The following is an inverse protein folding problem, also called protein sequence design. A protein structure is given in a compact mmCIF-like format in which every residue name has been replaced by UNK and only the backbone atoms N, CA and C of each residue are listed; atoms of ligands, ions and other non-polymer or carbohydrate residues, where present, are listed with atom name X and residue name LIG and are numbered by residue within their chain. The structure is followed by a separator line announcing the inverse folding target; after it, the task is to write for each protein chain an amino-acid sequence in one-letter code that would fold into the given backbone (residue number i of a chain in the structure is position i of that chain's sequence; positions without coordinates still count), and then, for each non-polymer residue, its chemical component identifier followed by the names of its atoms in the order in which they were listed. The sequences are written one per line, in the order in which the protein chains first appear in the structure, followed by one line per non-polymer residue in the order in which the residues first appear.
data_IF_857076138117
#
_entry.id   IF_857076138117
#
_cell.length_a   1.000
_cell.length_b   1.000
_cell.length_c   1.000
_cell.angle_alpha   90.00
_cell.angle_beta   90.00
_cell.angle_gamma   90.00
#
_symmetry.space_group_name_H-M   'P 1'
#
loop_
_entity.id
_entity.type
_entity.pdbx_description
1 polymer ?
#
# COMPACT_ATOMS: atom_id res chain seq x y z
N UNK A 1 -42.36 22.14 -25.63
CA UNK A 1 -42.51 21.74 -24.61
C UNK A 1 -43.04 20.64 -24.57
N UNK A 2 -43.75 19.54 -25.25
CA UNK A 2 -43.51 18.35 -25.02
C UNK A 2 -42.10 17.45 -25.45
N UNK A 3 -41.29 17.49 -26.55
CA UNK A 3 -40.47 17.39 -26.96
C UNK A 3 -39.04 17.39 -26.04
N UNK A 4 -39.11 18.38 -25.19
CA UNK A 4 -37.89 18.37 -23.96
C UNK A 4 -38.66 17.41 -22.74
N UNK A 5 -40.03 17.45 -22.77
CA UNK A 5 -40.61 16.57 -21.52
C UNK A 5 -39.99 15.25 -21.82
N UNK A 6 -40.31 14.55 -23.38
CA UNK A 6 -40.28 13.47 -23.60
C UNK A 6 -38.32 13.29 -23.36
N UNK A 7 -37.79 13.70 -24.07
CA UNK A 7 -36.79 13.70 -23.99
C UNK A 7 -36.41 13.38 -22.67
N UNK A 8 -36.53 14.43 -21.26
CA UNK A 8 -36.13 14.03 -19.82
C UNK A 8 -36.48 12.88 -19.44
N UNK A 9 -37.86 12.40 -20.28
CA UNK A 9 -38.31 10.93 -19.78
C UNK A 9 -37.47 9.91 -20.52
N UNK A 10 -36.80 10.07 -21.52
CA UNK A 10 -36.16 8.83 -22.15
C UNK A 10 -34.84 8.96 -21.17
N UNK A 11 -33.91 10.21 -21.13
CA UNK A 11 -32.71 10.34 -20.48
C UNK A 11 -32.88 9.63 -18.93
N UNK A 12 -33.85 10.13 -18.31
CA UNK A 12 -34.27 9.10 -16.73
C UNK A 12 -34.23 7.76 -16.94
N UNK A 13 -35.33 7.27 -18.02
CA UNK A 13 -35.27 5.95 -18.28
C UNK A 13 -34.06 4.99 -18.57
N UNK A 14 -33.25 5.71 -19.41
CA UNK A 14 -31.68 5.11 -19.56
C UNK A 14 -30.59 5.77 -18.31
N UNK A 15 -30.84 6.26 -17.50
CA UNK A 15 -29.75 6.27 -16.43
C UNK A 15 -30.31 5.69 -14.83
N UNK A 16 -31.25 4.88 -15.36
CA UNK A 16 -31.25 3.36 -14.61
C UNK A 16 -31.19 2.31 -15.21
N UNK A 17 -30.09 1.48 -14.81
CA UNK A 17 -29.34 0.16 -14.16
C UNK A 17 -27.56 0.89 -14.25
N UNK A 18 -27.10 1.31 -13.29
CA UNK A 18 -26.00 1.42 -12.83
C UNK A 18 -26.48 0.39 -11.23
N UNK A 19 -26.97 -0.27 -11.49
CA UNK A 19 -27.13 -1.50 -10.32
C UNK A 19 -26.19 -1.76 -9.54
N UNK A 20 -25.06 -1.27 -9.42
CA UNK A 20 -23.83 -1.76 -9.18
C UNK A 20 -24.06 -3.57 -8.16
N UNK A 21 -23.59 -4.36 -9.03
CA UNK A 21 -24.19 -6.19 -8.44
C UNK A 21 -23.28 -6.55 -6.89
N UNK A 22 -23.52 -5.35 -6.22
CA UNK A 22 -22.48 -5.64 -4.39
C UNK A 22 -23.18 -6.34 -4.02
N UNK A 23 -22.52 -7.44 -3.28
CA UNK A 23 -22.71 -8.70 -1.94
C UNK A 23 -22.81 -7.41 -1.08
N UNK A 24 -24.54 -7.66 -0.52
CA UNK A 24 -24.35 -7.02 1.00
C UNK A 24 -23.94 -8.28 2.15
N UNK A 25 -23.02 -8.15 2.91
CA UNK A 25 -22.80 -9.04 4.04
C UNK A 25 -23.44 -9.02 5.06
N UNK A 26 -23.59 -9.95 6.06
CA UNK A 26 -24.20 -9.62 7.29
C UNK A 26 -24.07 -8.54 8.06
N UNK A 27 -23.02 -7.86 8.12
CA UNK A 27 -22.84 -6.79 8.95
C UNK A 27 -22.83 -5.41 8.45
N UNK A 28 -23.82 -5.61 7.32
CA UNK A 28 -24.01 -4.47 6.13
C UNK A 28 -22.74 -4.08 5.52
N UNK A 29 -21.89 -4.53 5.73
CA UNK A 29 -20.09 -4.52 4.53
C UNK A 29 -21.08 -5.21 3.18
N UNK A 30 -20.14 -4.43 2.56
CA UNK A 30 -20.75 -4.56 0.97
C UNK A 30 -19.18 -4.86 0.27
N UNK A 31 -19.14 -6.48 -0.75
CA UNK A 31 -18.35 -6.57 -1.25
C UNK A 31 -18.79 -6.45 -2.73
N UNK A 32 -17.68 -6.74 -3.45
CA UNK A 32 -17.88 -6.55 -5.22
C UNK A 32 -18.81 -7.71 -5.55
N UNK A 33 -19.68 -7.10 -6.67
CA UNK A 33 -19.85 -8.18 -7.48
C UNK A 33 -19.30 -9.81 -7.73
N UNK A 34 -19.58 -10.97 -7.39
CA UNK A 34 -19.27 -12.15 -7.78
C UNK A 34 -18.21 -12.72 -6.49
N UNK A 35 -18.00 -11.77 -5.71
CA UNK A 35 -17.47 -12.40 -4.01
C UNK A 35 -18.44 -12.79 -3.08
N UNK A 36 -17.49 -13.13 -1.90
CA UNK A 36 -18.12 -14.13 -1.04
C UNK A 36 -17.79 -13.39 0.06
N UNK A 37 -18.71 -13.29 0.88
CA UNK A 37 -18.59 -12.49 2.35
C UNK A 37 -18.21 -13.88 3.33
N UNK A 38 -16.87 -13.25 3.92
CA UNK A 38 -16.17 -14.35 5.03
C UNK A 38 -15.66 -13.27 6.06
N UNK A 39 -16.10 -14.19 7.22
CA UNK A 39 -15.53 -13.65 8.29
C UNK A 39 -14.12 -13.43 8.37
N UNK A 40 -13.65 -12.27 8.96
CA UNK A 40 -12.11 -11.47 9.44
C UNK A 40 -11.61 -11.85 10.94
N UNK A 41 -10.21 -11.59 11.54
CA UNK A 41 -9.87 -11.98 12.61
C UNK A 41 -10.39 -10.62 13.24
N UNK A 42 -10.66 -9.87 12.58
CA UNK A 42 -11.52 -8.35 13.67
C UNK A 42 -12.89 -8.59 14.09
N UNK A 43 -13.71 -9.59 13.93
CA UNK A 43 -14.90 -10.29 13.65
C UNK A 43 -16.27 -9.61 12.70
N UNK A 44 -14.88 -8.43 11.71
CA UNK A 44 -15.73 -8.36 10.70
C UNK A 44 -15.94 -8.72 9.05
N UNK A 45 -16.80 -8.56 8.22
CA UNK A 45 -17.00 -9.06 6.90
C UNK A 45 -15.67 -9.02 6.43
N UNK A 46 -15.18 -10.01 5.35
CA UNK A 46 -14.27 -9.49 3.97
C UNK A 46 -14.41 -10.16 3.10
N UNK A 47 -14.45 -9.73 2.06
CA UNK A 47 -14.63 -10.24 0.52
C UNK A 47 -13.45 -11.20 0.12
N UNK A 48 -14.11 -12.60 -0.09
CA UNK A 48 -13.59 -13.29 -0.91
C UNK A 48 -13.60 -13.00 -2.22
N UNK A 49 -12.57 -13.28 -3.13
CA UNK A 49 -12.57 -12.65 -4.22
C UNK A 49 -12.62 -13.83 -5.43
N UNK A 50 -13.88 -14.57 -5.32
CA UNK A 50 -14.46 -15.71 -5.92
C UNK A 50 -15.67 -15.88 -4.92
N UNK A 51 -17.14 -16.09 -6.30
CA UNK A 51 -18.20 -16.39 -5.83
C UNK A 51 -18.35 -18.21 -5.23
N UNK A 52 -19.28 -17.86 -4.83
CA UNK A 52 -19.37 -19.00 -3.31
C UNK A 52 -18.15 -20.07 -2.94
N UNK A 53 -17.32 -19.12 -2.57
CA UNK A 53 -16.21 -19.41 -1.71
C UNK A 53 -16.30 -20.07 -0.32
N UNK A 54 -16.01 -21.00 0.01
CA UNK A 54 -15.66 -21.53 1.37
C UNK A 54 -14.41 -20.42 2.20
N UNK A 55 -15.13 -19.83 3.54
CA UNK A 55 -14.54 -19.46 4.24
C UNK A 55 -13.46 -20.06 5.17
N UNK A 56 -12.70 -20.24 5.26
CA UNK A 56 -11.28 -20.99 6.35
C UNK A 56 -11.43 -20.24 7.29
N UNK A 57 -11.42 -21.19 8.32
CA UNK A 57 -11.42 -21.29 9.95
C UNK A 57 -10.10 -20.35 10.43
N UNK A 58 -9.13 -20.27 9.45
CA UNK A 58 -7.99 -19.46 9.96
C UNK A 58 -8.53 -17.73 9.85
N UNK A 59 -9.50 -17.17 9.49
CA UNK A 59 -10.28 -15.79 9.17
C UNK A 59 -9.33 -15.25 8.38
N UNK A 60 -8.45 -15.75 7.65
CA UNK A 60 -7.65 -15.03 6.60
C UNK A 60 -7.39 -15.79 5.31
N UNK A 61 -8.04 -16.47 4.92
CA UNK A 61 -8.31 -17.30 3.65
C UNK A 61 -9.63 -17.82 3.30
N UNK A 62 -9.67 -18.05 2.11
CA UNK A 62 -10.75 -18.91 1.58
C UNK A 62 -10.68 -19.78 0.53
N UNK A 63 -11.05 -20.40 0.42
CA UNK A 63 -10.87 -21.53 -1.14
C UNK A 63 -12.06 -21.28 -2.09
N UNK A 64 -12.01 -21.80 -3.33
CA UNK A 64 -12.95 -21.89 -4.56
C UNK A 64 -14.15 -22.30 -4.07
N UNK A 65 -15.14 -22.37 -4.56
CA UNK A 65 -16.23 -23.34 -4.54
C UNK A 65 -16.01 -24.63 -4.74
N UNK A 66 -16.80 -25.85 -3.73
CA UNK A 66 -16.28 -27.09 -3.76
C UNK A 66 -14.62 -27.85 -2.96
N UNK A 67 -13.66 -26.53 -2.91
CA UNK A 67 -12.65 -26.88 -2.20
C UNK A 67 -12.67 -26.64 -1.03
N UNK A 68 -12.27 -27.12 0.19
CA UNK A 68 -12.18 -27.59 1.93
C UNK A 68 -10.62 -26.66 2.13
N UNK A 69 -11.07 -26.29 2.95
CA UNK A 69 -9.41 -25.90 3.56
C UNK A 69 -8.91 -26.82 3.96
N UNK A 70 -7.94 -27.20 4.35
CA UNK A 70 -6.69 -27.73 4.86
C UNK A 70 -5.40 -27.00 5.78
N UNK A 71 -4.11 -27.26 6.32
CA UNK A 71 -3.82 -26.37 6.96
C UNK A 71 -2.47 -25.01 6.06
N UNK A 72 -2.64 -25.80 5.06
CA UNK A 72 -1.79 -25.10 3.94
C UNK A 72 -2.14 -24.57 2.63
N UNK A 73 -3.40 -25.34 1.98
CA UNK A 73 -3.94 -25.44 1.05
C UNK A 73 -5.64 -25.67 0.97
N UNK A 74 -6.30 -25.07 -0.36
CA UNK A 74 -7.76 -25.63 -0.69
C UNK A 74 -7.26 -26.94 -1.36
N UNK A 75 -8.42 -27.73 -0.61
CA UNK A 75 -7.92 -29.60 -1.49
C UNK A 75 -9.40 -29.70 -1.75
N UNK A 76 -9.25 -30.71 -3.01
CA UNK A 76 -10.31 -31.68 -3.45
C UNK A 76 -9.79 -32.20 -4.16
N UNK A 77 -10.48 -33.89 -4.14
CA UNK A 77 -10.45 -34.98 -4.70
C UNK A 77 -9.21 -35.13 -5.40
N UNK A 78 -7.93 -35.09 -4.49
CA UNK A 78 -6.43 -35.45 -4.73
C UNK A 78 -5.72 -34.00 -5.08
N UNK A 79 -6.44 -32.60 -5.67
CA UNK A 79 -6.19 -31.85 -6.36
C UNK A 79 -5.91 -31.03 -4.95
N UNK A 80 -4.51 -29.84 -5.09
CA UNK A 80 -4.23 -29.45 -4.12
C UNK A 80 -3.83 -27.59 -4.51
N UNK A 81 -4.14 -26.72 -4.04
CA UNK A 81 -4.19 -25.40 -4.94
C UNK A 81 -3.94 -24.37 -3.65
N UNK A 82 -3.00 -23.66 -4.09
CA UNK A 82 -2.95 -22.36 -2.80
C UNK A 82 -4.27 -21.60 -2.06
N UNK A 83 -4.15 -21.14 -0.97
CA UNK A 83 -5.31 -20.20 -0.21
C UNK A 83 -5.58 -18.93 -1.70
N UNK A 84 -6.69 -18.57 -1.37
CA UNK A 84 -7.35 -17.42 -1.85
C UNK A 84 -7.02 -16.08 -0.45
N UNK A 85 -6.57 -15.01 -0.62
CA UNK A 85 -6.71 -13.89 0.66
C UNK A 85 -8.05 -13.13 0.41
N UNK A 86 -8.34 -13.18 1.76
CA UNK A 86 -9.69 -12.48 2.08
C UNK A 86 -9.67 -10.96 1.82
N UNK A 87 -9.89 -9.99 1.12
CA UNK A 87 -10.20 -8.52 1.41
C UNK A 87 -10.87 -8.02 2.49
N UNK A 88 -10.00 -7.21 3.06
CA UNK A 88 -11.23 -6.69 4.09
C UNK A 88 -11.91 -5.29 3.37
N UNK A 89 -13.23 -5.80 3.78
CA UNK A 89 -14.32 -4.46 3.75
C UNK A 89 -13.90 -3.39 4.00
N UNK A 90 -13.32 -2.06 3.30
CA UNK A 90 -12.83 -0.71 3.38
C UNK A 90 -14.18 0.09 4.93
N UNK A 91 -13.31 -0.36 5.89
CA UNK A 91 -14.09 0.25 7.50
C UNK A 91 -15.09 1.11 6.82
N UNK A 92 -16.33 1.32 7.29
CA UNK A 92 -16.96 2.46 7.31
C UNK A 92 -16.39 3.51 8.30
N UNK A 93 -15.08 4.19 8.77
CA UNK A 93 -15.01 5.50 9.00
C UNK A 93 -15.62 6.58 8.26
N UNK A 94 -16.49 6.74 9.69
CA UNK A 94 -16.78 8.33 9.18
C UNK A 94 -15.99 9.01 9.03
N UNK A 95 -15.36 9.10 7.70
CA UNK A 95 -14.81 10.77 7.30
C UNK A 95 -15.68 10.74 5.84
N UNK A 96 -16.23 12.18 5.98
CA UNK A 96 -16.89 12.76 4.76
C UNK A 96 -15.78 12.93 3.40
N UNK A 97 -15.99 12.31 2.38
CA UNK A 97 -15.14 12.71 1.58
C UNK A 97 -13.48 12.02 1.16
N UNK A 98 -14.04 10.72 1.19
CA UNK A 98 -13.06 9.85 0.49
C UNK A 98 -13.64 9.18 -1.03
N UNK A 99 -13.84 9.49 -1.85
CA UNK A 99 -13.91 8.32 -3.23
C UNK A 99 -12.78 8.47 -3.87
N UNK A 100 -11.88 7.50 -3.82
CA UNK A 100 -10.52 6.84 -3.96
C UNK A 100 -10.40 5.26 -3.75
N UNK A 101 -10.60 4.33 -4.35
CA UNK A 101 -10.35 3.06 -4.48
C UNK A 101 -8.95 3.05 -4.12
N UNK A 102 -8.31 2.53 -2.63
CA UNK A 102 -6.77 2.25 -2.39
C UNK A 102 -6.26 2.04 -4.23
N UNK A 103 -5.47 2.84 -4.41
CA UNK A 103 -4.11 3.18 -5.54
C UNK A 103 -3.65 3.66 -4.39
N UNK A 104 -2.60 2.89 -3.73
CA UNK A 104 -1.38 2.90 -2.85
C UNK A 104 -0.14 3.76 -3.61
N UNK A 105 -0.42 5.14 -3.72
CA UNK A 105 0.65 5.95 -4.18
C UNK A 105 1.89 5.74 -3.42
N UNK A 106 2.55 5.49 -4.18
CA UNK A 106 4.30 4.76 -3.96
C UNK A 106 4.84 6.80 -4.19
N UNK A 107 5.16 7.38 -2.89
CA UNK A 107 5.87 8.76 -3.07
C UNK A 107 7.28 8.29 -2.85
N UNK A 108 7.92 9.39 -4.38
CA UNK A 108 9.26 9.26 -4.67
C UNK A 108 10.01 10.80 -3.29
N UNK A 109 9.22 11.45 -3.66
CA UNK A 109 9.43 12.42 -2.40
C UNK A 109 8.23 13.37 -1.88
N UNK A 110 8.53 14.40 -1.56
CA UNK A 110 7.34 15.22 -0.55
C UNK A 110 6.07 15.52 -1.94
N UNK A 111 6.44 15.75 -3.39
CA UNK A 111 5.45 16.34 -4.74
C UNK A 111 5.17 15.36 -5.55
N UNK A 112 6.14 13.93 -5.68
CA UNK A 112 6.38 13.55 -6.95
C UNK A 112 5.76 11.91 -6.45
N UNK A 113 4.94 11.24 -7.09
CA UNK A 113 4.58 10.00 -6.78
C UNK A 113 4.64 8.98 -7.70
N UNK A 114 4.54 7.52 -7.76
CA UNK A 114 4.22 6.34 -8.42
C UNK A 114 2.93 5.86 -8.00
N UNK A 115 2.72 5.26 -9.20
CA UNK A 115 1.22 4.32 -8.71
C UNK A 115 1.50 3.35 -7.77
N UNK A 116 0.80 2.18 -7.36
CA UNK A 116 1.42 1.24 -6.40
C UNK A 116 1.48 0.42 -6.86
N UNK A 117 2.78 -0.75 -6.20
CA UNK A 117 3.61 -1.56 -7.01
C UNK A 117 4.46 -0.92 -8.10
N UNK A 118 4.75 0.54 -8.00
CA UNK A 118 6.20 0.65 -8.61
C UNK A 118 7.33 1.25 -7.71
N UNK A 119 8.09 1.25 -8.66
CA UNK A 119 9.48 1.58 -7.50
C UNK A 119 9.68 3.42 -8.38
N UNK A 120 10.12 3.97 -7.10
CA UNK A 120 10.82 5.44 -7.68
C UNK A 120 12.35 5.77 -8.19
N UNK A 121 12.72 5.66 -9.29
CA UNK A 121 14.37 5.79 -9.88
C UNK A 121 13.94 7.03 -10.25
N UNK A 122 15.66 7.59 -10.61
CA UNK A 122 16.19 9.19 -10.73
C UNK A 122 16.45 8.85 -12.24
N UNK A 123 16.33 9.91 -13.09
CA UNK A 123 16.18 9.77 -14.73
C UNK A 123 18.07 10.62 -14.34
N UNK A 124 17.75 10.90 -16.08
CA UNK A 124 19.23 11.32 -16.15
C UNK A 124 19.38 13.04 -15.26
N UNK A 125 18.98 13.54 -15.85
CA UNK A 125 18.27 14.82 -15.29
C UNK A 125 17.95 15.16 -13.26
N UNK A 126 18.35 13.85 -12.66
CA UNK A 126 18.33 13.77 -11.42
C UNK A 126 16.38 13.93 -11.12
N UNK A 127 15.57 14.14 -12.01
CA UNK A 127 13.77 13.95 -11.68
C UNK A 127 13.36 12.65 -11.68
N UNK A 128 12.42 12.53 -10.95
CA UNK A 128 11.83 11.49 -10.70
C UNK A 128 11.03 10.53 -11.36
N UNK A 129 11.34 9.05 -12.05
CA UNK A 129 10.63 8.47 -12.77
C UNK A 129 9.66 7.30 -12.05
N UNK A 130 9.15 5.95 -12.40
CA UNK A 130 8.30 5.43 -12.40
C UNK A 130 8.58 4.03 -13.28
N UNK A 131 9.26 3.05 -12.45
CA UNK A 131 9.50 1.65 -12.93
C UNK A 131 8.04 0.70 -12.58
N UNK A 132 7.90 -0.08 -13.53
CA UNK A 132 6.41 -0.89 -13.07
C UNK A 132 6.40 -1.99 -12.54
N UNK A 133 7.87 -2.24 -12.01
CA UNK A 133 8.10 -2.93 -10.91
C UNK A 133 8.47 -3.19 -9.49
N UNK A 134 7.63 -3.58 -8.42
CA UNK A 134 8.21 -3.35 -7.01
C UNK A 134 9.53 -3.72 -6.86
N UNK A 135 10.51 -2.90 -6.22
CA UNK A 135 11.82 -3.08 -6.32
C UNK A 135 12.64 -3.58 -7.23
N UNK A 136 12.27 -2.86 -8.23
CA UNK A 136 12.94 -2.24 -9.22
C UNK A 136 14.78 -1.71 -9.48
N UNK A 137 15.08 -2.78 -10.19
CA UNK A 137 16.37 -2.48 -10.48
C UNK A 137 16.94 -0.92 -11.33
N UNK A 138 16.94 -0.16 -11.07
CA UNK A 138 17.24 1.47 -11.72
C UNK A 138 18.38 1.13 -12.02
N UNK A 139 18.54 1.52 -13.76
CA UNK A 139 19.56 1.42 -14.42
C UNK A 139 20.76 2.86 -14.48
N UNK A 140 21.68 2.75 -14.52
CA UNK A 140 22.70 3.99 -14.36
C UNK A 140 22.09 4.75 -15.69
N UNK A 141 21.74 4.01 -16.79
CA UNK A 141 21.36 4.61 -17.90
C UNK A 141 20.50 5.88 -17.80
N UNK A 142 19.95 5.78 -16.35
CA UNK A 142 18.61 6.99 -16.40
C UNK A 142 17.57 6.63 -17.09
N UNK A 143 17.13 5.77 -18.27
CA UNK A 143 15.81 6.14 -18.62
C UNK A 143 15.50 4.91 -18.66
N UNK A 144 16.31 4.00 -18.23
CA UNK A 144 15.64 2.04 -18.07
C UNK A 144 15.51 1.30 -16.77
N UNK A 145 15.08 0.56 -16.58
CA UNK A 145 14.95 -0.34 -15.24
C UNK A 145 14.67 -1.92 -15.58
N UNK A 146 15.18 -2.42 -14.51
CA UNK A 146 14.76 -3.90 -14.67
C UNK A 146 13.85 -4.46 -13.60
N UNK A 147 13.48 -5.47 -13.50
CA UNK A 147 12.54 -6.03 -12.58
C UNK A 147 13.80 -6.56 -11.24
N UNK A 148 12.99 -7.10 -9.84
CA UNK A 148 13.78 -7.21 -9.02
C UNK A 148 15.08 -8.23 -9.04
N UNK A 149 16.09 -7.83 -8.72
CA UNK A 149 17.46 -8.89 -9.06
C UNK A 149 17.97 -9.24 -10.19
N UNK A 150 17.50 -8.26 -11.58
CA UNK A 150 18.10 -8.21 -12.30
C UNK A 150 18.87 -7.41 -12.79
N UNK A 151 20.16 -7.42 -13.52
CA UNK A 151 20.95 -6.57 -13.79
C UNK A 151 20.79 -5.81 -15.02
N UNK A 152 21.58 -4.71 -15.47
CA UNK A 152 21.59 -4.27 -16.48
C UNK A 152 22.37 -3.94 -17.54
N UNK A 153 21.86 -4.89 -18.81
CA UNK A 153 23.43 -4.84 -19.88
C UNK A 153 22.55 -3.53 -21.03
N UNK A 154 23.03 -2.34 -20.60
CA UNK A 154 22.69 -1.17 -21.26
C UNK A 154 23.02 -0.96 -22.31
N UNK A 155 24.45 -1.54 -23.13
CA UNK A 155 24.85 -1.59 -24.43
C UNK A 155 23.87 -2.37 -25.32
N UNK A 156 23.58 -3.43 -24.76
CA UNK A 156 22.29 -4.69 -25.80
C UNK A 156 20.92 -4.28 -25.08
N UNK A 157 20.60 -3.03 -24.29
CA UNK A 157 19.22 -2.66 -24.11
C UNK A 157 18.33 -3.91 -23.29
N UNK A 158 18.90 -4.80 -22.24
CA UNK A 158 18.36 -6.22 -22.31
C UNK A 158 18.56 -6.05 -20.22
N UNK A 159 17.95 -6.31 -19.50
CA UNK A 159 17.83 -6.91 -17.86
C UNK A 159 18.31 -8.69 -18.25
N UNK A 160 19.50 -8.90 -17.31
CA UNK A 160 19.87 -10.37 -17.69
C UNK A 160 19.80 -10.80 -15.62
N UNK A 161 19.54 -12.15 -15.62
CA UNK A 161 19.67 -12.41 -14.39
C UNK A 161 19.17 -14.39 -14.56
N UNK A 162 20.75 -14.77 -14.22
CA UNK A 162 20.83 -16.29 -14.05
C UNK A 162 20.93 -16.90 -15.54
N UNK A 163 21.20 -16.14 -16.48
CA UNK A 163 20.99 -16.59 -18.16
C UNK A 163 19.87 -16.58 -18.89
N UNK A 164 18.74 -16.06 -18.11
CA UNK A 164 17.86 -15.26 -18.75
C UNK A 164 17.73 -13.60 -19.42
N UNK A 165 17.48 -13.48 -20.24
CA UNK A 165 17.28 -12.44 -21.24
C UNK A 165 16.30 -11.34 -21.39
N UNK A 166 15.77 -10.44 -21.23
CA UNK A 166 14.51 -9.52 -21.11
C UNK A 166 14.39 -8.49 -21.65
N UNK A 167 14.41 -7.41 -22.36
CA UNK A 167 14.38 -5.99 -22.37
C UNK A 167 13.96 -5.13 -21.60
N UNK A 168 14.85 -4.01 -21.49
CA UNK A 168 14.67 -3.41 -20.32
C UNK A 168 13.23 -2.65 -20.57
N UNK A 169 12.47 -2.33 -19.22
CA UNK A 169 11.70 -1.53 -18.82
C UNK A 169 12.10 -0.03 -19.17
N UNK A 170 11.43 1.14 -20.46
CA UNK A 170 11.27 2.02 -19.88
C UNK A 170 10.39 2.83 -18.89
N UNK A 171 11.52 3.75 -18.32
CA UNK A 171 10.80 4.47 -17.00
C UNK A 171 9.60 5.38 -17.73
N UNK A 172 8.46 5.88 -17.16
CA UNK A 172 7.34 6.65 -16.75
C UNK A 172 7.53 7.64 -15.86
N UNK A 173 7.17 9.10 -16.63
CA UNK A 173 6.93 10.33 -15.38
C UNK A 173 6.53 10.05 -14.83
N UNK A 174 6.95 10.42 -13.29
CA UNK A 174 6.35 10.79 -11.66
C UNK A 174 5.24 11.27 -12.21
N UNK A 175 4.27 11.07 -11.57
CA UNK A 175 3.04 11.99 -11.08
C UNK A 175 3.23 13.12 -9.75
N UNK A 176 2.88 14.14 -10.44
CA UNK A 176 3.00 14.84 -8.98
C UNK A 176 1.46 15.26 -8.52
N UNK A 177 1.62 15.48 -7.38
CA UNK A 177 0.21 16.15 -6.37
C UNK A 177 0.01 17.17 -7.56
N UNK A 178 -1.12 17.20 -7.93
CA UNK A 178 -1.56 18.45 -8.52
C UNK A 178 -1.96 20.01 -7.49
N UNK A 179 -0.89 20.56 -6.85
CA UNK A 179 -1.26 21.90 -6.07
C UNK A 179 -1.40 22.59 -7.90
N UNK A 180 -2.81 23.22 -7.73
CA UNK A 180 -2.88 23.89 -8.84
C UNK A 180 -2.14 25.12 -9.46
N UNK A 181 -1.40 25.37 -10.18
CA UNK A 181 -0.40 26.29 -10.60
C UNK A 181 0.24 27.39 -9.64
N UNK A 182 1.74 27.60 -9.70
CA UNK A 182 2.03 29.13 -10.05
C UNK A 182 1.95 30.40 -9.12
N UNK A 183 2.09 29.74 -7.82
CA UNK A 183 2.28 30.98 -7.32
C UNK A 183 3.31 30.32 -5.20
N UNK A 184 4.47 29.90 -5.59
CA UNK A 184 4.80 29.04 -4.32
C UNK A 184 5.78 30.51 -3.34
N UNK A 185 5.08 31.28 -3.51
CA UNK A 185 5.24 31.99 -2.26
C UNK A 185 6.05 31.16 -1.18
N UNK A 186 7.65 31.34 -1.58
CA UNK A 186 8.36 30.39 -0.14
C UNK A 186 8.10 30.88 1.44
N UNK A 187 7.34 29.90 1.69
CA UNK A 187 7.25 29.80 3.23
C UNK A 187 6.80 28.36 3.57
N UNK A 188 7.65 27.22 3.37
CA UNK A 188 7.12 26.26 4.39
C UNK A 188 8.93 26.22 5.00
N UNK A 189 8.92 26.20 5.76
CA UNK A 189 10.69 25.81 6.04
C UNK A 189 10.99 24.67 6.74
N UNK A 190 11.47 23.97 5.49
CA UNK A 190 11.35 22.46 5.52
C UNK A 190 13.12 22.59 6.61
N UNK A 191 12.43 21.18 7.68
CA UNK A 191 13.85 20.93 8.13
C UNK A 191 14.95 20.20 8.12
N UNK A 192 15.86 21.14 7.48
CA UNK A 192 17.11 20.19 6.69
C UNK A 192 17.82 19.61 7.56
N UNK A 193 17.81 18.62 7.04
CA UNK A 193 18.81 17.22 7.89
C UNK A 193 20.31 17.06 7.58
N UNK A 194 20.61 16.91 6.35
CA UNK A 194 21.74 17.27 5.38
C UNK A 194 21.29 17.83 4.13
N UNK A 195 22.85 17.89 3.15
CA UNK A 195 22.43 17.59 1.59
C UNK A 195 21.58 17.47 0.83
N UNK A 196 21.03 16.56 1.24
CA UNK A 196 20.70 15.92 0.42
C UNK A 196 18.73 14.88 1.16
N UNK A 197 18.74 15.68 2.55
CA UNK A 197 17.59 15.04 3.35
C UNK A 197 17.00 16.05 3.57
N UNK A 198 15.86 16.04 4.01
CA UNK A 198 14.53 16.86 4.71
C UNK A 198 13.48 16.55 4.89
N UNK A 199 13.47 17.30 6.09
CA UNK A 199 12.07 16.70 6.63
C UNK A 199 11.07 17.82 6.94
N UNK A 200 9.66 17.67 5.88
CA UNK A 200 8.57 18.63 6.25
C UNK A 200 8.14 19.38 7.79
N UNK A 201 7.88 20.85 7.25
CA UNK A 201 7.40 20.99 8.79
C UNK A 201 6.94 20.98 9.78
N UNK A 202 7.63 20.92 10.75
CA UNK A 202 6.54 20.41 12.09
C UNK A 202 7.38 18.71 12.44
N UNK A 203 8.19 18.33 11.99
CA UNK A 203 9.09 17.01 12.06
C UNK A 203 10.55 17.38 11.99
N UNK A 204 11.27 16.40 13.00
CA UNK A 204 12.66 16.09 13.11
C UNK A 204 13.14 15.18 12.50
N UNK A 205 14.81 15.23 11.81
CA UNK A 205 15.71 14.39 11.77
C UNK A 205 15.97 13.98 12.17
N UNK A 206 15.96 12.17 12.55
CA UNK A 206 16.43 11.33 12.79
C UNK A 206 17.15 10.52 12.60
N UNK A 207 18.55 9.95 12.84
CA UNK A 207 19.22 9.32 12.25
C UNK A 207 19.51 7.86 12.46
N UNK A 208 19.32 6.68 11.85
CA UNK A 208 19.42 5.42 12.18
C UNK A 208 20.33 4.84 12.44
N UNK A 209 21.02 3.80 13.02
CA UNK A 209 21.79 2.68 13.14
C UNK A 209 22.22 2.44 11.88
N UNK A 210 21.45 2.68 10.68
CA UNK A 210 22.05 2.02 9.27
C UNK A 210 22.90 2.86 8.59
N UNK A 211 22.36 4.70 9.46
CA UNK A 211 23.09 5.60 8.74
C UNK A 211 21.95 6.63 8.09
N UNK A 212 20.69 6.07 7.84
CA UNK A 212 20.07 6.45 6.99
C UNK A 212 18.99 7.67 7.58
N UNK A 213 18.57 8.17 7.32
CA UNK A 213 17.44 9.65 7.96
C UNK A 213 16.18 9.33 7.57
N UNK A 214 15.17 9.37 8.96
CA UNK A 214 13.82 9.75 9.03
C UNK A 214 12.90 10.92 9.84
N UNK A 215 12.05 11.05 9.34
CA UNK A 215 11.43 12.58 9.94
C UNK A 215 10.17 11.71 11.12
N UNK A 216 10.51 12.49 11.88
CA UNK A 216 10.29 12.12 13.77
C UNK A 216 8.78 12.85 13.57
N UNK A 217 7.65 12.69 14.13
CA UNK A 217 6.65 13.94 14.67
C UNK A 217 6.78 14.75 15.51
N UNK A 218 7.71 14.25 16.14
CA UNK A 218 7.84 15.26 17.57
C UNK A 218 8.91 15.93 17.65
N UNK A 219 8.71 16.86 18.21
CA UNK A 219 10.38 18.34 18.13
C UNK A 219 10.45 17.88 19.51
N UNK A 220 11.71 17.08 19.46
CA UNK A 220 13.06 17.28 20.21
C UNK A 220 13.02 16.46 21.61
N UNK A 221 13.55 15.24 21.59
CA UNK A 221 14.01 14.97 22.56
C UNK A 221 15.54 14.00 22.57
N UNK A 222 16.52 14.96 21.88
CA UNK A 222 17.90 14.85 22.54
C UNK A 222 18.10 13.81 23.29
N UNK A 223 18.38 12.41 23.72
CA UNK A 223 19.17 12.16 23.98
C UNK A 223 20.90 11.62 23.73
N UNK A 224 21.29 11.59 24.32
CA UNK A 224 22.78 11.62 24.50
C UNK A 224 23.28 10.17 24.19
N UNK A 225 23.96 10.04 23.23
CA UNK A 225 24.61 8.54 22.43
C UNK A 225 25.37 7.86 23.44
N UNK A 226 25.13 7.60 24.81
CA UNK A 226 26.16 6.66 25.35
C UNK A 226 25.41 5.90 26.25
N UNK A 227 24.15 5.59 26.29
CA UNK A 227 23.60 4.51 27.34
C UNK A 227 22.67 3.95 26.77
N UNK A 228 22.03 3.03 25.53
CA UNK A 228 21.57 1.85 25.73
C UNK A 228 21.66 1.18 25.05
N UNK A 229 22.09 -0.40 25.43
CA UNK A 229 22.31 -1.26 24.78
C UNK A 229 20.66 -1.98 24.51
N UNK A 230 20.10 -2.33 23.28
CA UNK A 230 18.94 -3.06 22.61
C UNK A 230 18.01 -3.44 23.52
N UNK A 231 16.39 -3.27 22.78
CA UNK A 231 15.28 -3.88 23.11
C UNK A 231 14.15 -2.75 22.80
N UNK A 232 13.98 -2.41 21.68
CA UNK A 232 12.51 -2.49 21.81
C UNK A 232 11.46 -3.71 22.71
N UNK A 233 11.37 -2.82 24.08
CA UNK A 233 10.12 -4.04 24.85
C UNK A 233 8.85 -3.24 24.95
N UNK A 234 7.38 -3.33 24.46
CA UNK A 234 6.59 -3.38 24.58
C UNK A 234 5.38 -2.70 25.85
N UNK A 235 4.46 -2.28 25.90
CA UNK A 235 4.28 -1.89 27.50
C UNK A 235 3.44 -2.88 27.93
N UNK A 236 4.38 -3.14 29.24
CA UNK A 236 3.61 -4.14 30.43
C UNK A 236 3.43 -3.49 31.73
N UNK A 237 2.07 -3.60 31.70
CA UNK A 237 0.79 -3.34 32.60
C UNK A 237 1.73 -4.03 34.07
N UNK A 238 2.26 -3.17 34.96
CA UNK A 238 2.60 -3.50 35.99
C UNK A 238 1.27 -3.32 37.54
N UNK A 239 1.00 -4.65 37.79
CA UNK A 239 -0.55 -4.49 38.89
C UNK A 239 0.73 -4.70 40.36
N UNK A 240 0.21 -3.91 41.65
CA UNK A 240 0.12 -4.39 42.59
C UNK A 240 0.97 -5.57 43.31
N UNK A 241 1.82 -5.27 44.24
CA UNK A 241 2.16 -5.96 45.25
C UNK A 241 3.03 -5.47 46.01
N UNK A 242 2.92 -5.78 47.38
CA UNK A 242 3.89 -4.98 48.98
C UNK A 242 5.16 -6.04 48.86
N UNK A 243 5.96 -5.29 49.88
CA UNK A 243 6.90 -5.78 50.67
C UNK A 243 6.64 -6.89 51.73
N UNK A 244 7.91 -8.27 51.15
CA UNK A 244 8.09 -9.29 52.35
C UNK A 244 9.52 -9.37 52.38
N UNK A 245 10.06 -9.68 53.44
CA UNK A 245 11.22 -9.75 54.19
C UNK A 245 11.43 -11.41 54.25
N UNK A 246 13.11 -11.42 53.56
CA UNK A 246 13.84 -12.16 54.75
C UNK A 246 14.86 -12.88 54.47
N UNK A 247 16.29 -12.56 55.02
CA UNK A 247 17.56 -13.26 54.92
C UNK A 247 18.15 -13.89 53.90
N UNK A 248 19.84 -13.62 54.39
CA UNK A 248 20.54 -14.09 55.34
C UNK A 248 21.48 -13.48 54.63
#
# INVERSE_FOLDING_TARGET
CYFIQMFLLVTILLLREVVSGAVLCPDQSQCPEGTTCCLMQSSQYGCCPVPKGVCCSDHQHCCPQGYNCNNETCVKGGLSIPYINKIPVLERLIARNSIESHSTKVFCDAIHYCQGGNTCCRNRTGEWACCGYPQATCCANGLNCCPNEFTCEISASICTQNGLKIPMETKKPSQKIISLSSSVSSDSSAVKCDSVHSCPDGNTCCRQNTGHWSCCPHPQVGYNLSSLKSHCAMPVISVFKLPFSFYT
#
